data_IF_782567690753
#
_entry.id   IF_782567690753
#
_cell.length_a   1.000
_cell.length_b   1.000
_cell.length_c   1.000
_cell.angle_alpha   90.00
_cell.angle_beta   90.00
_cell.angle_gamma   90.00
#
_symmetry.space_group_name_H-M   'P 1'
#
loop_
_entity.id
_entity.type
_entity.pdbx_description
1 polymer ?
#
# COMPACT_ATOMS: atom_id res chain seq x y z
N UNK A 1 -2.01 3.51 15.73
CA UNK A 1 -2.50 2.46 15.14
C UNK A 1 -4.05 3.37 14.88
N UNK A 2 -4.64 3.80 15.68
CA UNK A 2 -6.04 4.10 15.62
C UNK A 2 -6.81 4.52 14.58
N UNK A 3 -6.01 6.02 14.30
CA UNK A 3 -6.34 6.57 12.69
C UNK A 3 -6.71 5.29 11.54
N UNK A 4 -5.75 4.99 11.38
CA UNK A 4 -6.32 3.97 10.11
C UNK A 4 -7.34 2.23 10.54
N UNK A 5 -7.48 2.52 11.84
CA UNK A 5 -8.40 1.20 12.13
C UNK A 5 -10.28 2.23 11.98
N UNK A 6 -10.22 3.49 11.96
CA UNK A 6 -11.16 3.83 11.98
C UNK A 6 -11.32 5.15 10.62
N UNK A 7 -10.77 5.03 9.67
CA UNK A 7 -10.71 5.43 8.53
C UNK A 7 -11.27 4.84 7.69
N UNK A 8 -12.32 4.99 7.00
CA UNK A 8 -13.07 4.65 5.66
C UNK A 8 -12.45 4.61 4.22
N UNK A 9 -11.08 4.26 4.22
CA UNK A 9 -10.71 3.91 2.86
C UNK A 9 -9.96 3.05 2.73
N UNK A 10 -10.02 2.65 1.22
CA UNK A 10 -9.57 1.34 1.09
C UNK A 10 -7.95 0.57 1.48
N UNK A 11 -7.59 1.97 1.18
CA UNK A 11 -5.75 1.67 1.18
C UNK A 11 -5.62 1.46 2.94
N UNK A 12 -6.36 1.91 3.58
CA UNK A 12 -6.18 1.96 5.29
C UNK A 12 -6.18 0.47 5.98
N UNK A 13 -6.60 -0.63 5.49
CA UNK A 13 -6.15 -2.10 6.07
C UNK A 13 -5.08 -2.47 5.42
N UNK A 14 -4.31 -2.10 4.12
CA UNK A 14 -2.99 -2.13 3.83
C UNK A 14 -2.16 -1.34 4.29
N UNK A 15 -2.39 -0.26 4.82
CA UNK A 15 -1.36 0.39 5.58
C UNK A 15 -1.08 -0.01 6.80
N UNK A 16 -2.35 -0.65 7.35
CA UNK A 16 -1.93 -0.87 8.89
C UNK A 16 -1.34 -1.92 9.10
N UNK A 17 -1.48 -3.05 8.26
CA UNK A 17 -0.66 -4.01 7.75
C UNK A 17 0.31 -4.14 7.68
N UNK A 18 0.90 -2.86 6.31
CA UNK A 18 2.53 -2.80 6.43
C UNK A 18 3.39 -2.52 7.73
N UNK A 19 2.52 -1.06 8.17
CA UNK A 19 3.24 -0.66 9.18
C UNK A 19 3.03 -1.96 10.63
N UNK A 20 2.00 -2.48 10.93
CA UNK A 20 2.67 -3.82 11.76
C UNK A 20 3.53 -4.55 11.36
N UNK A 21 4.15 -4.81 9.75
CA UNK A 21 5.21 -5.52 10.07
C UNK A 21 6.39 -4.45 9.82
N UNK A 22 6.24 -3.18 9.57
CA UNK A 22 7.13 -2.35 9.75
C UNK A 22 7.76 -2.41 11.23
N UNK A 23 7.32 -1.95 12.11
CA UNK A 23 7.58 -2.11 13.67
C UNK A 23 7.84 -3.30 13.90
N UNK A 24 7.52 -4.80 13.83
CA UNK A 24 8.28 -5.80 13.96
C UNK A 24 9.54 -6.40 13.43
N UNK A 25 9.65 -5.73 12.09
CA UNK A 25 10.76 -5.82 11.76
C UNK A 25 11.89 -4.77 12.11
N UNK A 26 11.36 -3.87 12.81
CA UNK A 26 12.53 -3.08 13.86
C UNK A 26 12.43 -3.14 14.96
N UNK A 27 11.73 -4.08 15.58
CA UNK A 27 11.96 -4.90 17.18
C UNK A 27 12.81 -5.83 17.03
N UNK A 28 12.65 -6.80 15.68
CA UNK A 28 13.75 -7.96 15.25
C UNK A 28 15.13 -7.26 15.27
N UNK A 29 15.31 -5.96 14.91
CA UNK A 29 16.37 -5.29 15.04
C UNK A 29 17.08 -4.43 15.98
N UNK A 30 15.99 -4.82 17.26
CA UNK A 30 16.79 -4.22 18.35
C UNK A 30 16.60 -2.74 18.77
N UNK A 31 15.64 -2.08 17.92
CA UNK A 31 15.18 -0.96 17.56
C UNK A 31 14.27 -0.72 18.89
N UNK A 32 13.95 0.67 19.69
CA UNK A 32 13.03 1.37 20.88
C UNK A 32 11.39 1.38 19.95
N UNK A 33 10.83 0.03 20.21
CA UNK A 33 9.46 0.29 19.44
C UNK A 33 8.36 1.69 19.72
N UNK A 34 8.85 1.83 21.35
CA UNK A 34 7.80 3.14 21.91
C UNK A 34 8.63 4.22 21.28
N UNK A 35 9.69 4.41 20.99
CA UNK A 35 9.89 5.76 20.06
C UNK A 35 10.18 6.00 18.70
N UNK A 36 9.82 4.48 18.02
CA UNK A 36 9.58 4.04 16.38
C UNK A 36 8.73 5.35 15.92
N UNK A 37 8.99 6.05 15.38
CA UNK A 37 8.19 6.79 13.94
C UNK A 37 8.39 6.92 12.78
N UNK A 38 7.70 7.36 12.28
CA UNK A 38 7.32 7.17 10.55
C UNK A 38 8.14 8.42 10.03
N UNK A 39 9.59 8.01 9.66
CA UNK A 39 9.74 9.38 8.45
C UNK A 39 9.83 9.34 7.52
N UNK A 40 9.43 9.12 6.84
CA UNK A 40 8.87 8.86 5.16
C UNK A 40 7.80 7.51 5.25
N UNK A 41 6.87 8.27 3.98
CA UNK A 41 5.45 6.91 3.28
C UNK A 41 5.46 7.69 1.84
N UNK A 42 6.09 7.03 1.27
CA UNK A 42 5.95 7.07 -0.22
C UNK A 42 5.29 5.98 -0.98
N UNK A 43 4.53 6.40 -2.01
CA UNK A 43 3.51 5.30 -2.74
C UNK A 43 4.46 5.70 -4.42
N UNK A 44 4.47 4.24 -4.59
CA UNK A 44 5.05 4.40 -6.46
C UNK A 44 4.88 3.28 -7.40
N UNK A 45 4.62 3.64 -8.48
CA UNK A 45 3.42 3.01 -9.46
C UNK A 45 4.68 1.70 -9.84
N UNK A 46 3.59 0.73 -9.31
CA UNK A 46 3.68 -0.61 -9.76
C UNK A 46 3.55 -1.50 -10.81
N UNK A 47 3.01 -0.50 -11.70
CA UNK A 47 2.22 -0.65 -13.23
C UNK A 47 0.98 -1.41 -13.34
N UNK A 48 0.16 -1.94 -14.53
CA UNK A 48 -0.98 -2.67 -14.43
C UNK A 48 -0.04 -4.09 -13.77
N UNK A 49 -1.11 -4.06 -12.88
CA UNK A 49 -1.51 -5.84 -12.54
C UNK A 49 -1.65 -6.99 -13.16
N UNK A 50 -0.08 -7.83 -13.48
CA UNK A 50 -0.07 -9.06 -14.08
C UNK A 50 -1.47 -10.08 -14.43
N UNK A 51 -1.88 -10.24 -15.04
CA UNK A 51 -2.59 -11.17 -15.39
C UNK A 51 -4.48 -11.06 -15.15
N UNK A 52 -4.75 -9.98 -14.95
CA UNK A 52 -5.64 -8.74 -14.97
C UNK A 52 -6.10 -8.58 -15.63
N UNK A 53 -5.69 -8.48 -17.03
CA UNK A 53 -6.12 -7.55 -18.32
C UNK A 53 -7.58 -7.91 -18.16
N UNK A 54 -8.42 -6.77 -18.60
CA UNK A 54 -10.05 -7.08 -19.12
C UNK A 54 -10.48 -6.16 -20.25
N UNK A 55 -11.37 -6.73 -20.65
CA UNK A 55 -11.61 -5.43 -21.83
C UNK A 55 -13.67 -4.84 -21.24
N UNK A 56 -13.91 -3.74 -21.68
CA UNK A 56 -15.32 -3.33 -21.44
C UNK A 56 -15.85 -3.40 -23.19
N UNK A 57 -16.84 -4.33 -23.11
CA UNK A 57 -16.80 -4.11 -25.15
C UNK A 57 -17.77 -2.54 -24.87
N UNK A 58 -17.66 -2.13 -26.50
CA UNK A 58 -18.43 -0.91 -26.97
C UNK A 58 -18.88 -0.85 -28.22
N UNK A 59 -19.50 -0.31 -28.85
CA UNK A 59 -20.34 0.02 -30.17
C UNK A 59 -19.63 -0.50 -31.29
N UNK A 60 -19.98 -0.67 -31.98
CA UNK A 60 -19.65 -1.17 -33.50
C UNK A 60 -18.37 -2.29 -33.70
N UNK A 61 -18.74 -3.07 -32.78
CA UNK A 61 -17.74 -4.07 -32.72
C UNK A 61 -16.12 -3.58 -31.94
N UNK A 62 -16.32 -2.76 -31.25
CA UNK A 62 -15.06 -2.21 -30.56
C UNK A 62 -15.09 -2.52 -29.32
N UNK A 63 -14.09 -2.81 -28.60
CA UNK A 63 -13.23 -2.97 -27.36
C UNK A 63 -12.20 -2.21 -26.62
N UNK A 64 -12.64 -1.43 -25.35
CA UNK A 64 -11.36 -0.49 -24.69
C UNK A 64 -10.81 -1.64 -23.81
N UNK A 65 -9.53 -1.06 -23.51
CA UNK A 65 -8.93 -2.07 -22.01
C UNK A 65 -9.03 -1.51 -21.11
N UNK A 66 -9.74 -1.82 -19.94
CA UNK A 66 -10.01 -1.66 -18.54
C UNK A 66 -8.06 -2.34 -17.95
N UNK A 67 -7.34 -0.89 -17.73
CA UNK A 67 -5.94 -0.77 -16.56
C UNK A 67 -6.42 -0.93 -15.56
N UNK A 68 -6.42 -2.46 -14.54
CA UNK A 68 -6.42 -2.55 -13.20
C UNK A 68 -5.06 -2.19 -13.03
N UNK A 69 -4.52 -0.79 -12.40
CA UNK A 69 -3.13 -0.40 -11.59
C UNK A 69 -2.78 -1.12 -10.37
N UNK A 70 -1.81 -0.90 -10.24
CA UNK A 70 -1.04 -1.53 -8.86
C UNK A 70 -0.04 -0.73 -8.02
N UNK A 71 0.49 -0.29 -7.16
CA UNK A 71 1.32 0.70 -6.47
C UNK A 71 2.11 0.07 -5.88
N UNK A 72 3.40 -0.05 -5.27
CA UNK A 72 4.12 -0.29 -4.48
C UNK A 72 4.09 0.98 -3.03
N UNK A 73 3.97 0.39 -1.98
CA UNK A 73 4.18 1.24 -0.86
C UNK A 73 5.00 0.96 0.08
N UNK A 74 5.86 2.50 0.12
CA UNK A 74 6.89 2.39 0.73
C UNK A 74 7.00 2.94 2.20
N UNK A 75 7.33 2.87 3.41
CA UNK A 75 7.64 3.36 4.70
C UNK A 75 8.89 3.22 5.35
N UNK A 76 9.38 3.99 5.54
CA UNK A 76 10.15 4.31 6.74
C UNK A 76 10.38 4.57 8.01
N UNK A 77 10.39 3.59 9.34
CA UNK A 77 9.98 3.79 10.56
C UNK A 77 11.63 4.10 11.03
N UNK A 78 12.18 5.10 11.74
CA UNK A 78 13.35 5.18 12.32
C UNK A 78 12.84 5.79 14.09
N UNK A 79 13.86 5.69 14.69
CA UNK A 79 13.85 6.44 16.14
C UNK A 79 13.87 8.12 16.13
N UNK A 80 13.21 8.23 16.88
CA UNK A 80 13.13 10.07 17.04
C UNK A 80 14.25 10.59 17.94
#
# INVERSE_FOLDING_TARGET
MDLLTFTHKRAAPHIKKLLQSAVANADEQEADVENLCVVEACVDQAGRRIGTKAWHPKDRGRAHPIRKEASHIHVTVSEG
#
